data_IF_592099801110
#
_entry.id   IF_592099801110
#
_cell.length_a   1.000
_cell.length_b   1.000
_cell.length_c   1.000
_cell.angle_alpha   90.00
_cell.angle_beta   90.00
_cell.angle_gamma   90.00
#
_symmetry.space_group_name_H-M   'P 1'
#
loop_
_entity.id
_entity.type
_entity.pdbx_description
1 polymer ?
#
# COMPACT_ATOMS: atom_id res chain seq x y z
N UNK A 1 12.40 -21.22 -61.32
CA UNK A 1 11.79 -19.89 -60.65
C UNK A 1 11.68 -19.12 -62.00
N UNK A 2 10.13 -19.30 -62.68
CA UNK A 2 9.74 -18.74 -63.86
C UNK A 2 8.69 -18.32 -63.33
N UNK A 3 7.37 -18.29 -62.69
CA UNK A 3 5.28 -18.31 -62.69
C UNK A 3 5.15 -16.59 -62.35
N UNK A 4 6.20 -15.76 -62.52
CA UNK A 4 6.02 -14.24 -61.40
C UNK A 4 5.60 -13.21 -63.09
N UNK A 5 4.82 -13.98 -63.92
CA UNK A 5 4.19 -12.97 -64.71
C UNK A 5 2.54 -13.19 -65.34
N UNK A 6 2.24 -13.53 -63.91
CA UNK A 6 0.52 -13.18 -64.15
C UNK A 6 -0.10 -12.33 -63.32
N UNK A 7 -0.86 -11.27 -63.92
CA UNK A 7 -1.74 -10.23 -63.06
C UNK A 7 -0.85 -8.75 -62.81
N UNK A 8 -0.56 -8.41 -64.32
CA UNK A 8 -0.66 -6.84 -63.86
C UNK A 8 -2.02 -6.60 -63.97
N UNK A 9 -2.52 -5.40 -63.30
CA UNK A 9 -3.07 -3.98 -63.96
C UNK A 9 -4.93 -4.18 -63.56
N UNK A 10 -5.07 -3.55 -62.34
CA UNK A 10 -6.13 -2.62 -62.48
C UNK A 10 -5.91 -1.30 -61.12
N UNK A 11 -5.61 0.19 -61.72
CA UNK A 11 -5.67 1.03 -61.10
C UNK A 11 -6.99 1.45 -60.24
N UNK A 12 -7.12 2.08 -59.22
CA UNK A 12 -8.32 2.91 -58.52
C UNK A 12 -8.08 4.38 -58.84
N UNK A 13 -9.30 4.81 -59.76
CA UNK A 13 -9.17 6.23 -60.10
C UNK A 13 -9.39 7.05 -58.98
N UNK A 14 -8.89 7.98 -59.67
CA UNK A 14 -8.65 9.66 -58.71
C UNK A 14 -10.78 10.26 -58.43
N UNK A 15 -10.92 10.60 -57.91
CA UNK A 15 -11.81 10.97 -57.58
C UNK A 15 -11.49 12.85 -56.87
N UNK A 16 -12.32 13.79 -57.29
CA UNK A 16 -12.02 15.20 -57.29
C UNK A 16 -12.76 14.93 -55.47
N UNK A 17 -11.59 16.49 -55.32
CA UNK A 17 -11.87 16.94 -53.84
C UNK A 17 -12.58 18.37 -53.96
N UNK A 18 -13.67 18.61 -53.58
CA UNK A 18 -14.52 19.36 -53.99
C UNK A 18 -14.70 19.64 -51.73
N UNK A 19 -13.88 21.36 -52.05
CA UNK A 19 -14.37 21.81 -51.00
C UNK A 19 -15.18 22.37 -49.88
N UNK A 20 -15.62 22.06 -48.90
CA UNK A 20 -16.90 22.90 -47.92
C UNK A 20 -16.50 23.13 -46.54
N UNK A 21 -15.82 24.10 -46.06
CA UNK A 21 -15.31 24.55 -44.44
C UNK A 21 -16.24 24.14 -43.54
N UNK A 22 -15.87 23.70 -42.56
CA UNK A 22 -16.31 24.08 -41.13
C UNK A 22 -15.66 23.76 -40.26
N UNK A 23 -15.51 24.98 -39.33
CA UNK A 23 -14.53 25.45 -38.35
C UNK A 23 -15.36 24.41 -37.10
N UNK A 24 -14.68 23.25 -36.63
CA UNK A 24 -14.78 23.22 -35.24
C UNK A 24 -13.48 22.82 -34.47
N UNK A 25 -13.00 23.72 -34.03
CA UNK A 25 -11.88 23.88 -32.76
C UNK A 25 -12.32 23.53 -31.41
N UNK A 26 -12.69 22.22 -31.27
CA UNK A 26 -13.32 21.46 -30.17
C UNK A 26 -11.65 21.01 -29.47
N UNK A 27 -10.89 21.95 -28.78
CA UNK A 27 -9.64 21.05 -28.37
C UNK A 27 -10.13 20.61 -26.50
N UNK A 28 -10.24 19.14 -27.09
CA UNK A 28 -10.49 18.20 -25.80
C UNK A 28 -8.96 18.59 -25.22
N UNK A 29 -9.07 19.57 -24.25
CA UNK A 29 -7.96 19.56 -23.03
C UNK A 29 -8.41 18.29 -22.24
N UNK A 30 -7.77 17.37 -22.34
CA UNK A 30 -8.31 16.18 -21.23
C UNK A 30 -7.39 16.58 -19.74
N UNK A 31 -8.59 16.93 -19.04
CA UNK A 31 -8.65 16.78 -17.96
C UNK A 31 -7.76 15.92 -17.17
N UNK A 32 -6.50 16.84 -16.52
CA UNK A 32 -5.54 15.42 -15.95
C UNK A 32 -6.17 16.14 -14.29
N UNK A 33 -6.60 14.46 -14.19
CA UNK A 33 -7.55 13.64 -12.95
C UNK A 33 -6.37 13.86 -12.34
N UNK A 34 -5.95 15.04 -11.68
CA UNK A 34 -4.93 14.99 -10.77
C UNK A 34 -5.14 14.34 -9.44
N UNK A 35 -4.63 13.42 -9.29
CA UNK A 35 -4.56 12.64 -8.07
C UNK A 35 -4.67 13.59 -6.85
N UNK A 36 -5.57 13.92 -6.10
CA UNK A 36 -5.21 14.45 -4.81
C UNK A 36 -4.37 13.77 -4.15
N UNK A 37 -3.58 13.69 -3.92
CA UNK A 37 -2.31 13.86 -2.95
C UNK A 37 -2.51 14.74 -1.95
N UNK A 38 -3.42 14.62 -1.01
CA UNK A 38 -3.50 15.81 0.41
C UNK A 38 -2.45 15.38 1.03
N UNK A 39 -1.44 16.45 1.22
CA UNK A 39 -0.68 16.46 1.99
C UNK A 39 -1.31 17.58 3.04
N UNK A 40 -0.91 16.64 4.10
CA UNK A 40 -1.69 16.94 5.07
C UNK A 40 -1.50 18.67 5.51
N UNK A 41 -2.61 18.85 5.93
CA UNK A 41 -2.77 20.16 6.02
C UNK A 41 -2.31 20.93 7.63
N UNK A 42 -1.48 22.05 7.83
CA UNK A 42 -0.68 22.48 8.93
C UNK A 42 -1.69 21.87 10.03
N UNK A 43 -2.90 22.21 10.07
CA UNK A 43 -3.62 21.66 11.25
C UNK A 43 -3.96 20.49 11.55
N UNK A 44 -3.65 19.29 11.27
CA UNK A 44 -3.55 17.58 11.17
C UNK A 44 -2.12 17.49 11.19
N UNK A 45 -1.29 18.29 10.60
CA UNK A 45 0.24 17.86 11.29
C UNK A 45 0.64 18.30 12.87
N UNK A 46 0.11 19.58 13.32
CA UNK A 46 0.03 20.28 14.81
C UNK A 46 -0.64 19.30 15.49
N UNK A 47 -1.73 19.02 15.49
CA UNK A 47 -2.84 17.63 16.09
C UNK A 47 -1.88 16.13 16.11
N UNK A 48 -1.45 15.80 15.27
CA UNK A 48 -0.46 15.03 15.16
C UNK A 48 0.58 15.18 16.58
N UNK A 49 1.58 16.09 15.68
CA UNK A 49 2.76 16.66 16.68
C UNK A 49 2.35 16.89 18.31
N UNK A 50 0.82 17.26 18.85
CA UNK A 50 0.31 17.25 20.33
C UNK A 50 -0.04 15.79 20.74
N UNK A 51 -0.36 15.13 20.11
CA UNK A 51 -0.52 13.54 20.33
C UNK A 51 0.94 12.35 20.24
N UNK A 52 1.99 13.26 20.46
CA UNK A 52 3.62 12.74 20.30
C UNK A 52 3.53 12.00 18.46
N UNK A 53 2.81 12.03 18.09
CA UNK A 53 2.69 11.28 16.48
C UNK A 53 3.52 12.10 15.46
N UNK A 54 4.47 12.07 15.43
CA UNK A 54 5.68 12.82 14.41
C UNK A 54 6.38 12.00 13.35
N UNK A 55 6.91 12.09 12.55
CA UNK A 55 7.51 11.63 11.55
C UNK A 55 8.70 10.79 12.34
N UNK A 56 9.14 10.73 13.11
CA UNK A 56 10.14 9.94 13.63
C UNK A 56 9.25 9.36 14.41
N UNK A 57 8.47 9.11 15.40
CA UNK A 57 7.79 8.10 16.96
C UNK A 57 7.05 7.20 16.00
N UNK A 58 6.04 7.83 14.37
CA UNK A 58 5.03 7.19 13.72
C UNK A 58 5.10 7.29 12.06
N UNK A 59 6.25 7.06 12.08
CA UNK A 59 6.36 7.05 10.26
C UNK A 59 4.94 6.73 9.53
N UNK A 60 4.86 7.26 9.02
CA UNK A 60 3.78 7.11 7.65
C UNK A 60 4.08 5.57 7.34
N UNK A 61 3.11 5.01 7.16
CA UNK A 61 2.57 3.36 6.75
C UNK A 61 3.17 3.67 5.32
N UNK A 62 2.48 4.14 4.42
CA UNK A 62 2.11 4.40 2.99
C UNK A 62 3.90 5.04 2.50
N UNK A 63 4.82 5.71 3.52
CA UNK A 63 6.02 5.84 3.01
C UNK A 63 6.84 4.91 3.57
N UNK A 64 6.55 4.11 4.02
CA UNK A 64 7.26 2.52 4.33
C UNK A 64 7.78 2.47 3.25
N UNK A 65 5.99 1.68 2.89
CA UNK A 65 6.21 0.69 1.25
C UNK A 65 6.62 1.90 0.15
N UNK A 66 6.44 2.57 -0.05
CA UNK A 66 7.30 3.50 -1.07
C UNK A 66 8.54 3.53 -1.04
N UNK A 67 9.36 3.43 0.27
CA UNK A 67 10.93 3.11 0.64
C UNK A 67 10.96 1.92 -0.08
N UNK A 68 10.39 0.47 0.51
CA UNK A 68 10.28 -0.52 0.42
C UNK A 68 10.26 -0.89 -0.71
N UNK A 69 9.59 -0.12 -2.16
CA UNK A 69 9.37 -0.18 -3.13
C UNK A 69 10.97 -0.11 -3.71
N UNK A 70 11.82 0.80 -3.17
CA UNK A 70 13.01 1.65 -3.78
C UNK A 70 14.50 0.35 -3.62
N UNK A 71 13.70 -0.63 -2.88
CA UNK A 71 15.27 -1.69 -2.14
C UNK A 71 14.32 -3.09 -2.80
N UNK A 72 13.23 -3.02 -4.06
CA UNK A 72 13.01 -3.97 -4.88
C UNK A 72 14.27 -4.44 -5.47
N UNK A 73 14.83 -5.92 -5.62
CA UNK A 73 14.30 -7.30 -4.63
C UNK A 73 14.68 -7.11 -3.50
N UNK A 74 13.56 -7.14 -2.66
CA UNK A 74 14.23 -7.51 -1.27
C UNK A 74 14.46 -8.86 -1.15
N UNK A 75 15.89 -9.07 -0.54
CA UNK A 75 16.73 -10.43 0.10
C UNK A 75 16.03 -10.92 0.78
N UNK A 76 14.37 -11.50 0.96
CA UNK A 76 13.80 -12.27 2.25
C UNK A 76 14.42 -12.68 2.71
N UNK A 77 15.46 -13.82 2.55
CA UNK A 77 16.10 -14.85 3.27
C UNK A 77 16.70 -14.93 3.79
N UNK A 78 17.32 -13.36 3.49
CA UNK A 78 18.77 -12.54 4.51
C UNK A 78 18.08 -12.14 5.51
N UNK A 79 17.23 -11.35 5.44
CA UNK A 79 16.05 -10.45 6.38
C UNK A 79 15.37 -10.93 7.23
N UNK A 80 15.05 -12.13 6.98
CA UNK A 80 13.45 -13.09 7.55
C UNK A 80 13.99 -12.99 9.47
N UNK A 81 13.32 -13.05 9.83
CA UNK A 81 13.85 -13.54 11.27
C UNK A 81 13.45 -14.61 12.09
N UNK A 82 13.59 -15.36 12.85
CA UNK A 82 12.85 -16.57 13.68
C UNK A 82 11.57 -15.73 14.05
N UNK A 83 10.04 -16.04 14.17
CA UNK A 83 9.39 -15.62 15.08
C UNK A 83 9.31 -16.16 16.69
N UNK A 84 9.39 -15.15 17.56
CA UNK A 84 9.83 -14.90 19.26
C UNK A 84 8.49 -16.43 19.55
N UNK A 85 8.85 -17.72 20.20
CA UNK A 85 9.14 -18.14 21.07
C UNK A 85 7.76 -18.39 22.15
N UNK A 86 8.07 -17.19 23.07
CA UNK A 86 7.97 -16.82 23.80
C UNK A 86 7.38 -15.86 24.14
N UNK A 87 6.15 -15.42 25.02
CA UNK A 87 6.09 -13.98 25.53
C UNK A 87 7.20 -13.65 26.34
N UNK A 88 7.80 -12.31 25.95
CA UNK A 88 8.97 -11.94 26.63
C UNK A 88 8.71 -11.52 28.36
N UNK A 89 9.20 -11.89 29.57
CA UNK A 89 8.75 -10.94 30.43
C UNK A 89 9.27 -9.45 30.53
N UNK A 90 8.51 -8.41 31.49
CA UNK A 90 8.59 -6.73 31.44
C UNK A 90 8.07 -6.40 30.16
N UNK A 91 7.57 -4.95 30.37
CA UNK A 91 6.61 -4.15 28.98
C UNK A 91 7.21 -3.66 27.96
N UNK A 92 8.41 -3.15 28.60
CA UNK A 92 9.22 -2.79 27.56
C UNK A 92 9.62 -4.06 26.48
N UNK A 93 10.31 -5.07 27.07
CA UNK A 93 11.01 -6.14 26.23
C UNK A 93 9.61 -6.75 25.41
N UNK A 94 8.51 -6.72 25.63
CA UNK A 94 7.59 -7.09 25.21
C UNK A 94 6.87 -5.91 23.86
N UNK A 95 7.27 -4.92 24.01
CA UNK A 95 6.94 -3.54 23.36
C UNK A 95 8.06 -3.64 22.21
N UNK A 96 9.75 -4.18 22.49
CA UNK A 96 10.80 -4.21 21.52
C UNK A 96 10.58 -5.23 20.71
N UNK A 97 9.78 -6.71 21.50
CA UNK A 97 9.42 -7.72 20.49
C UNK A 97 8.56 -7.55 19.53
N UNK A 98 7.22 -6.74 19.87
CA UNK A 98 6.10 -6.56 19.37
C UNK A 98 6.88 -5.46 18.15
N UNK A 99 7.44 -4.43 18.11
CA UNK A 99 7.78 -3.45 17.27
C UNK A 99 8.59 -4.18 15.89
N UNK A 100 9.05 -4.98 16.77
CA UNK A 100 10.07 -6.25 15.71
C UNK A 100 9.17 -6.84 15.13
N UNK A 101 8.34 -7.64 15.43
CA UNK A 101 6.73 -8.25 14.38
C UNK A 101 6.34 -7.32 13.55
N UNK A 102 6.11 -6.13 14.24
CA UNK A 102 5.55 -5.11 12.89
C UNK A 102 6.17 -5.25 11.87
N UNK A 103 7.53 -5.13 11.95
CA UNK A 103 8.90 -4.87 10.85
C UNK A 103 8.56 -5.88 10.02
N UNK A 104 8.60 -7.39 10.46
CA UNK A 104 8.49 -8.66 10.27
C UNK A 104 7.59 -8.57 8.89
N UNK A 105 6.59 -7.97 9.49
CA UNK A 105 4.74 -8.02 8.99
C UNK A 105 5.26 -7.22 7.33
N UNK A 106 5.88 -6.04 7.85
CA UNK A 106 5.60 -5.42 6.43
C UNK A 106 6.99 -5.54 5.45
N UNK A 107 8.14 -6.55 5.84
CA UNK A 107 8.94 -7.40 5.28
C UNK A 107 8.09 -8.57 4.20
N UNK A 108 6.82 -9.04 4.92
CA UNK A 108 6.25 -10.41 4.69
C UNK A 108 5.18 -10.11 3.53
N UNK A 109 4.98 -8.69 3.78
CA UNK A 109 3.65 -7.96 2.92
C UNK A 109 4.46 -7.70 1.56
N UNK A 110 5.64 -6.52 1.64
CA UNK A 110 6.33 -6.09 0.62
C UNK A 110 6.90 -7.34 -0.18
N UNK A 111 7.50 -8.67 0.25
CA UNK A 111 8.00 -9.70 -0.19
C UNK A 111 6.84 -11.15 -0.81
N UNK A 112 5.64 -11.09 -0.50
CA UNK A 112 4.50 -11.41 -0.54
C UNK A 112 4.61 -12.77 -0.89
N UNK A 113 5.05 -13.02 0.60
CA UNK A 113 5.37 -14.43 1.21
C UNK A 113 3.61 -14.93 1.90
N UNK A 114 2.86 -15.54 1.12
CA UNK A 114 1.50 -16.05 1.46
C UNK A 114 1.70 -17.01 2.64
N UNK A 115 2.81 -18.05 2.39
CA UNK A 115 2.68 -19.42 3.46
C UNK A 115 3.14 -18.49 4.61
N UNK A 116 3.67 -17.76 4.95
CA UNK A 116 3.82 -16.84 6.35
C UNK A 116 2.62 -16.23 7.24
N UNK A 117 2.07 -15.57 5.97
CA UNK A 117 0.94 -14.50 6.26
C UNK A 117 0.29 -15.38 7.93
N UNK A 118 -0.19 -16.65 8.01
CA UNK A 118 -1.18 -17.41 9.12
C UNK A 118 -0.53 -17.63 10.32
N UNK A 119 0.57 -18.27 10.17
CA UNK A 119 1.68 -18.45 10.92
C UNK A 119 1.94 -16.96 11.76
N UNK A 120 2.21 -16.11 11.06
CA UNK A 120 2.73 -14.99 11.76
C UNK A 120 1.49 -13.81 12.41
N UNK A 121 0.22 -13.81 11.38
CA UNK A 121 -0.51 -13.25 11.95
C UNK A 121 -1.14 -13.86 13.43
N UNK A 122 -1.02 -15.00 13.70
CA UNK A 122 -1.40 -15.82 14.95
C UNK A 122 -0.06 -15.10 16.13
N UNK A 123 1.07 -15.03 15.85
CA UNK A 123 1.59 -15.20 16.58
C UNK A 123 1.54 -13.23 16.81
N UNK A 124 1.67 -12.66 15.86
CA UNK A 124 1.71 -10.98 16.16
C UNK A 124 0.81 -10.79 17.15
N UNK A 125 -1.09 -11.35 16.61
CA UNK A 125 -2.07 -11.17 17.68
C UNK A 125 -1.95 -11.56 19.13
N UNK A 126 -1.11 -12.80 19.58
CA UNK A 126 -0.84 -13.58 20.69
C UNK A 126 0.03 -12.08 21.40
N UNK A 127 1.07 -11.58 20.80
CA UNK A 127 2.23 -10.54 21.69
C UNK A 127 1.09 -9.56 21.65
N UNK A 128 0.00 -8.68 20.64
CA UNK A 128 -0.50 -7.84 20.99
C UNK A 128 -1.77 -7.83 21.51
N UNK A 129 -1.76 -9.12 22.80
CA UNK A 129 -2.81 -8.94 23.18
C UNK A 129 -2.14 -9.03 24.67
N UNK A 130 -0.83 -9.76 24.94
CA UNK A 130 0.12 -9.90 25.80
C UNK A 130 0.96 -8.10 26.61
N UNK A 131 0.45 -7.46 25.63
CA UNK A 131 0.49 -6.10 25.55
C UNK A 131 -0.27 -4.88 25.68
N UNK A 132 -1.65 -5.51 25.79
CA UNK A 132 -3.11 -4.66 26.16
C UNK A 132 -3.38 -3.59 25.12
N UNK A 133 -2.59 -4.18 24.02
CA UNK A 133 -3.27 -3.42 22.54
C UNK A 133 -3.94 -4.03 21.55
N UNK A 134 -4.74 -5.43 22.01
CA UNK A 134 -5.44 -5.75 21.18
C UNK A 134 -6.15 -5.44 20.76
N UNK A 135 -7.41 -4.55 21.36
CA UNK A 135 -8.92 -4.45 20.50
C UNK A 135 -8.93 -3.45 19.74
N UNK A 136 -8.03 -2.38 19.97
CA UNK A 136 -8.16 -1.38 18.53
C UNK A 136 -7.02 -1.86 17.18
N UNK A 137 -6.71 -2.66 17.78
CA UNK A 137 -5.26 -2.79 16.60
C UNK A 137 -5.75 -4.24 15.94
N UNK A 138 -7.10 -5.19 16.46
CA UNK A 138 -7.36 -6.54 16.33
C UNK A 138 -8.20 -6.06 14.96
N UNK A 139 -9.23 -4.84 14.97
CA UNK A 139 -10.51 -4.44 14.43
C UNK A 139 -10.30 -4.45 12.77
N UNK A 140 -8.46 -4.14 12.11
CA UNK A 140 -8.47 -4.41 10.71
C UNK A 140 -7.89 -5.69 10.49
N UNK A 141 -7.15 -6.43 11.65
CA UNK A 141 -6.38 -6.89 11.60
C UNK A 141 -6.51 -8.50 11.24
N UNK A 142 -7.75 -9.05 11.36
CA UNK A 142 -8.57 -10.21 10.44
C UNK A 142 -8.45 -9.95 9.12
N UNK A 143 -9.15 -8.81 8.44
CA UNK A 143 -9.14 -8.62 7.41
C UNK A 143 -7.65 -8.04 6.54
N UNK A 144 -6.84 -7.56 6.98
CA UNK A 144 -5.40 -7.53 6.10
C UNK A 144 -4.73 -9.01 6.32
N UNK A 145 -5.30 -9.96 7.26
CA UNK A 145 -5.17 -11.90 7.38
C UNK A 145 -5.52 -12.53 6.27
N UNK A 146 -7.09 -11.92 6.16
CA UNK A 146 -7.19 -12.94 4.86
C UNK A 146 -7.12 -12.60 3.28
N UNK A 147 -7.03 -11.07 3.65
CA UNK A 147 -6.62 -10.49 2.17
C UNK A 147 -5.26 -11.06 1.80
N UNK A 148 -4.06 -10.87 2.82
CA UNK A 148 -2.65 -11.91 2.74
C UNK A 148 -2.48 -13.45 2.39
N UNK A 149 -3.87 -13.95 2.80
CA UNK A 149 -4.30 -14.97 2.60
C UNK A 149 -4.35 -15.28 1.31
N UNK A 150 -5.61 -14.69 0.77
CA UNK A 150 -5.69 -14.74 -1.27
C UNK A 150 -4.36 -14.29 -1.82
N UNK A 151 -3.71 -13.59 -1.14
CA UNK A 151 -2.66 -12.69 -1.97
C UNK A 151 -3.20 -11.29 -2.47
N UNK A 152 -4.24 -10.84 -2.29
CA UNK A 152 -4.51 -9.42 -2.42
C UNK A 152 -3.53 -8.60 -1.76
N UNK A 153 -2.51 -8.24 -2.19
CA UNK A 153 -1.11 -7.46 -1.63
C UNK A 153 -1.28 -6.08 -1.82
N UNK A 154 -1.89 -5.63 -2.58
CA UNK A 154 -2.54 -4.16 -2.97
C UNK A 154 -3.55 -4.02 -1.82
N UNK A 155 -4.38 -4.95 -2.09
CA UNK A 155 -5.66 -4.31 -1.02
C UNK A 155 -4.81 -4.31 0.30
N UNK A 156 -3.86 -5.32 0.85
CA UNK A 156 -3.22 -5.59 2.50
C UNK A 156 -2.75 -4.14 2.69
N UNK A 157 -1.98 -3.78 1.46
CA UNK A 157 -1.22 -2.20 1.53
C UNK A 157 -2.22 -1.22 1.77
N UNK A 158 -3.47 -1.11 1.23
CA UNK A 158 -4.62 -0.09 1.29
C UNK A 158 -5.06 -0.01 2.81
N UNK A 159 -5.68 -1.92 3.23
CA UNK A 159 -6.19 -1.74 4.23
C UNK A 159 -5.17 -1.18 5.37
N UNK A 160 -3.75 -1.13 5.64
CA UNK A 160 -2.85 -1.09 6.74
C UNK A 160 -2.61 0.27 6.78
N UNK A 161 -2.88 0.86 5.60
CA UNK A 161 -2.61 2.64 5.53
C UNK A 161 -4.27 2.91 5.97
N UNK A 162 -5.37 2.70 5.71
CA UNK A 162 -6.51 2.85 6.46
C UNK A 162 -6.59 2.62 7.67
N UNK A 163 -5.76 1.36 8.16
CA UNK A 163 -6.09 0.99 10.01
C UNK A 163 -4.96 2.06 10.09
N UNK A 164 -3.75 2.83 10.05
CA UNK A 164 -3.22 4.06 10.73
C UNK A 164 -4.51 5.27 10.67
N UNK A 165 -5.02 5.56 9.38
CA UNK A 165 -5.76 6.59 9.98
C UNK A 165 -6.52 6.79 10.96
N UNK A 166 -7.63 5.49 10.64
CA UNK A 166 -8.35 4.87 11.70
C UNK A 166 -7.80 5.07 13.25
N UNK A 167 -6.66 4.57 13.38
CA UNK A 167 -6.04 4.79 14.95
C UNK A 167 -5.75 6.24 14.81
N UNK A 168 -5.06 7.23 14.14
CA UNK A 168 -5.03 8.44 14.57
C UNK A 168 -6.15 9.18 14.54
N UNK A 169 -6.88 9.00 14.23
CA UNK A 169 -8.31 9.72 13.95
C UNK A 169 -9.05 9.85 15.62
N UNK A 170 -8.96 8.09 15.81
CA UNK A 170 -9.45 7.33 17.48
C UNK A 170 -8.82 8.48 18.35
N UNK A 171 -7.22 8.50 18.12
CA UNK A 171 -6.50 9.27 19.20
C UNK A 171 -7.03 10.70 19.25
N UNK A 172 -7.34 11.52 18.10
CA UNK A 172 -8.05 12.55 18.02
C UNK A 172 -9.36 12.64 19.18
N UNK A 173 -10.20 11.77 18.49
CA UNK A 173 -11.49 11.77 19.67
C UNK A 173 -11.04 11.33 20.74
N UNK A 174 -10.76 10.62 21.37
CA UNK A 174 -9.97 10.86 22.55
C UNK A 174 -10.17 11.81 23.10
N UNK A 175 -9.53 12.50 22.96
CA UNK A 175 -8.60 13.90 23.77
C UNK A 175 -10.04 15.06 23.90
N UNK A 176 -11.10 14.69 22.56
CA UNK A 176 -11.83 16.07 22.62
C UNK A 176 -13.21 15.69 23.98
N UNK A 177 -13.01 14.01 24.46
CA UNK A 177 -13.73 13.85 25.15
C UNK A 177 -13.12 14.29 27.09
#
# INVERSE_FOLDING_TARGET
>A
QKWRDCLRKTEPRRVKIRTVSILVALTLVSAAIGEHQEEPTEDKQHEREELGVNAYTAPSIERIFAQLDQLRPLPFDQLKRELPQSIVAGREHKGLVFGGLIADGFLIVEAERKNLVENFGRVLMEQARALGVGDRVMRHSASVTELGRRGAWQQVRQELIATQTDVEQAMIELRDE
#
